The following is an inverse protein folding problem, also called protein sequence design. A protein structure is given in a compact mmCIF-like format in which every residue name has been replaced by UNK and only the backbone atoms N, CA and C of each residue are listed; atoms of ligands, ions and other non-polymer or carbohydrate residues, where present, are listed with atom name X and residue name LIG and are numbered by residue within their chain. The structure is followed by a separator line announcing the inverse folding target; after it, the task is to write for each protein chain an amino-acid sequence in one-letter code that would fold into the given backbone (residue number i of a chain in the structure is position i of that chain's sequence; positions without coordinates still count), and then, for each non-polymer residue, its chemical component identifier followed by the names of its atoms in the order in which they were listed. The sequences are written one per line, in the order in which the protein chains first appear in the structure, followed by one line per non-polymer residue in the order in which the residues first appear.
data_IF_976416448727
#
_entry.id   IF_976416448727
#
_cell.length_a   1.000
_cell.length_b   1.000
_cell.length_c   1.000
_cell.angle_alpha   90.00
_cell.angle_beta   90.00
_cell.angle_gamma   90.00
#
_symmetry.space_group_name_H-M   'P 1'
#
loop_
_entity.id
_entity.type
_entity.pdbx_description
1 polymer ?
#
# COMPACT_ATOMS: atom_id res chain seq x y z
N UNK A 1 -22.43 -1.91 37.66
CA UNK A 1 -21.44 -2.11 36.60
C UNK A 1 -21.13 -0.70 35.27
N UNK A 2 -20.76 0.31 35.67
CA UNK A 2 -21.14 1.33 34.54
C UNK A 2 -20.21 1.04 33.72
N UNK A 3 -20.34 1.22 32.42
CA UNK A 3 -20.15 0.87 31.45
C UNK A 3 -19.90 2.79 30.79
N UNK A 4 -18.06 3.17 31.27
CA UNK A 4 -18.64 4.43 30.25
C UNK A 4 -18.06 4.20 29.02
N UNK A 5 -18.39 4.63 27.92
CA UNK A 5 -17.60 4.68 26.45
C UNK A 5 -17.01 5.85 26.70
N UNK A 6 -15.77 5.50 27.27
CA UNK A 6 -15.14 6.84 27.36
C UNK A 6 -14.14 6.77 26.00
N UNK A 7 -14.60 7.21 24.34
CA UNK A 7 -13.58 7.11 23.82
C UNK A 7 -11.86 7.29 23.36
N UNK A 8 -11.57 5.82 23.59
CA UNK A 8 -10.24 5.93 23.39
C UNK A 8 -9.23 7.09 23.85
N UNK A 9 -8.67 6.48 24.70
CA UNK A 9 -7.42 7.54 25.90
C UNK A 9 -6.13 6.83 24.57
N UNK A 10 -5.89 6.90 23.47
CA UNK A 10 -4.62 6.84 22.80
C UNK A 10 -3.73 7.54 23.30
N UNK A 11 -2.39 6.38 23.82
CA UNK A 11 -0.87 6.58 23.61
C UNK A 11 -0.83 6.60 22.63
N UNK A 12 -0.10 7.31 21.75
CA UNK A 12 0.44 7.59 20.44
C UNK A 12 1.79 8.14 21.11
N UNK A 13 3.03 7.70 21.06
CA UNK A 13 4.33 7.89 21.17
C UNK A 13 4.66 8.96 22.73
N UNK A 14 5.16 7.93 24.05
CA UNK A 14 5.84 8.89 24.74
C UNK A 14 7.10 9.47 24.35
N UNK A 15 7.24 10.86 24.15
CA UNK A 15 8.02 11.76 23.92
C UNK A 15 7.77 12.46 25.26
N UNK A 16 9.06 13.02 26.02
CA UNK A 16 9.16 13.89 26.99
C UNK A 16 8.50 15.32 27.14
N UNK A 17 8.05 15.87 25.58
CA UNK A 17 7.53 16.95 25.47
C UNK A 17 6.83 17.31 24.44
N UNK A 18 5.90 18.07 24.16
CA UNK A 18 5.09 17.99 22.71
C UNK A 18 5.02 19.18 22.13
N UNK A 19 4.37 19.57 21.36
CA UNK A 19 4.68 20.48 19.96
C UNK A 19 5.93 20.85 19.52
N UNK A 20 6.07 21.50 18.04
CA UNK A 20 6.90 21.48 17.28
C UNK A 20 8.12 22.15 18.08
N UNK A 21 9.32 21.94 17.80
CA UNK A 21 10.54 21.91 19.01
C UNK A 21 10.47 21.95 20.29
N UNK A 22 9.20 21.04 20.68
CA UNK A 22 9.55 20.22 22.70
C UNK A 22 9.18 21.42 23.14
N UNK A 23 8.91 22.47 23.25
CA UNK A 23 8.15 23.75 23.91
C UNK A 23 7.22 23.27 24.74
N UNK A 24 6.25 22.55 24.87
CA UNK A 24 4.97 21.93 25.52
C UNK A 24 5.88 20.78 26.96
N UNK A 25 5.33 21.18 27.88
CA UNK A 25 5.76 20.69 29.01
C UNK A 25 4.33 19.37 29.14
N UNK A 26 4.41 17.63 29.27
CA UNK A 26 3.74 16.86 29.27
C UNK A 26 3.37 16.92 30.94
N UNK A 27 2.06 16.91 31.32
CA UNK A 27 1.35 17.10 32.63
C UNK A 27 1.04 16.04 32.85
N UNK A 28 0.23 15.82 34.30
CA UNK A 28 -0.65 14.48 34.51
C UNK A 28 -1.56 14.30 33.54
N UNK A 29 -1.69 12.39 33.10
CA UNK A 29 -2.45 12.09 32.42
C UNK A 29 -1.40 11.31 31.07
N UNK A 30 -0.13 11.88 30.99
CA UNK A 30 0.58 11.59 30.10
C UNK A 30 1.66 10.88 30.96
N UNK A 31 2.38 12.07 31.95
CA UNK A 31 3.75 11.26 32.59
C UNK A 31 3.60 10.88 34.13
N UNK A 32 2.42 11.04 34.46
CA UNK A 32 1.99 10.85 35.78
C UNK A 32 0.87 10.11 35.95
N UNK A 33 0.82 9.15 36.78
CA UNK A 33 -0.62 8.38 36.89
C UNK A 33 -1.80 10.07 37.65
N UNK A 34 -3.14 9.45 37.36
CA UNK A 34 -4.01 10.41 37.76
C UNK A 34 -4.47 9.27 39.05
N UNK A 35 -4.20 10.11 40.36
CA UNK A 35 -5.20 9.27 41.40
C UNK A 35 -6.07 9.75 42.19
N UNK A 36 -6.12 11.26 41.58
CA UNK A 36 -7.34 12.27 42.35
C UNK A 36 -8.79 12.17 41.69
N UNK A 37 -9.61 11.52 41.78
CA UNK A 37 -10.55 11.04 41.19
C UNK A 37 -11.68 12.02 41.30
N UNK A 38 -11.80 12.90 42.43
CA UNK A 38 -12.71 13.77 43.29
C UNK A 38 -12.84 14.97 41.62
N UNK A 39 -11.94 15.27 41.20
CA UNK A 39 -11.51 16.14 40.24
C UNK A 39 -11.33 15.56 38.80
N UNK A 40 -11.70 14.80 38.62
CA UNK A 40 -11.55 13.66 37.33
C UNK A 40 -11.99 14.37 36.40
N UNK A 41 -13.48 14.89 36.27
CA UNK A 41 -14.09 15.05 35.14
C UNK A 41 -13.60 16.85 34.57
N UNK A 42 -13.28 17.63 35.70
CA UNK A 42 -12.96 18.80 35.56
C UNK A 42 -11.18 18.57 35.02
N UNK A 43 -10.36 17.84 35.32
CA UNK A 43 -9.09 17.47 34.72
C UNK A 43 -8.95 16.74 33.41
N UNK A 44 -10.14 16.12 33.15
CA UNK A 44 -10.37 15.30 31.69
C UNK A 44 -10.37 16.43 30.59
N UNK A 45 -11.64 17.24 31.27
CA UNK A 45 -11.74 18.15 30.35
C UNK A 45 -11.38 19.25 29.63
N UNK A 46 -10.48 19.25 30.78
CA UNK A 46 -9.20 20.46 30.60
C UNK A 46 -7.88 19.32 29.51
N UNK A 47 -7.78 18.36 29.99
CA UNK A 47 -6.60 17.66 29.33
C UNK A 47 -7.44 17.63 27.88
N UNK A 48 -8.44 17.20 27.67
CA UNK A 48 -9.04 17.09 26.53
C UNK A 48 -8.88 18.10 25.52
N UNK A 49 -9.12 19.32 25.73
CA UNK A 49 -8.56 20.95 24.79
C UNK A 49 -7.05 21.23 25.07
N UNK A 50 -6.64 20.34 25.59
CA UNK A 50 -4.82 20.98 25.65
C UNK A 50 -3.96 19.93 23.56
N UNK A 51 -3.77 21.36 23.15
CA UNK A 51 -3.03 21.01 21.56
C UNK A 51 -2.42 19.51 21.60
N UNK A 52 -1.51 19.29 22.60
CA UNK A 52 -0.93 17.72 22.47
C UNK A 52 -1.79 16.57 22.14
N UNK A 53 -3.01 16.77 22.95
CA UNK A 53 -4.39 15.43 22.94
C UNK A 53 -4.94 15.81 22.00
N UNK A 54 -5.40 16.70 21.44
CA UNK A 54 -5.98 17.33 20.17
C UNK A 54 -5.53 16.98 18.96
N UNK A 55 -4.26 17.54 18.74
CA UNK A 55 -2.96 16.89 17.60
C UNK A 55 -3.31 15.79 17.59
N UNK A 56 -2.79 14.71 18.45
CA UNK A 56 -2.72 13.24 18.42
C UNK A 56 -3.45 12.45 18.20
N UNK A 57 -4.89 12.92 18.89
CA UNK A 57 -6.31 12.59 17.97
C UNK A 57 -6.77 12.99 16.51
N UNK A 58 -6.19 14.03 16.52
CA UNK A 58 -6.48 14.41 14.79
C UNK A 58 -5.62 13.46 14.35
N UNK A 59 -4.15 13.26 14.39
CA UNK A 59 -3.21 12.63 14.08
C UNK A 59 -3.61 11.31 13.84
N UNK A 60 -4.45 10.57 14.93
CA UNK A 60 -5.02 9.13 14.67
C UNK A 60 -6.10 9.23 13.89
N UNK A 61 -7.27 10.05 14.06
CA UNK A 61 -8.12 10.03 12.67
C UNK A 61 -7.67 10.40 11.62
N UNK A 62 -6.65 10.97 11.27
CA UNK A 62 -6.15 10.80 9.51
C UNK A 62 -5.74 9.51 9.48
N UNK A 63 -4.84 8.88 10.58
CA UNK A 63 -4.78 7.54 9.80
C UNK A 63 -5.62 6.86 9.29
N UNK A 64 -6.58 6.47 10.31
CA UNK A 64 -7.48 5.74 10.32
C UNK A 64 -8.40 6.12 8.92
N UNK A 65 -8.61 7.33 8.41
CA UNK A 65 -9.35 7.59 7.13
C UNK A 65 -8.49 7.29 6.21
N UNK A 66 -7.06 6.98 6.28
CA UNK A 66 -6.02 6.67 5.29
C UNK A 66 -6.08 4.76 4.76
N UNK A 67 -6.56 4.22 6.22
CA UNK A 67 -6.37 2.84 6.15
C UNK A 67 -7.75 2.34 5.89
N UNK A 68 -9.13 2.89 5.60
CA UNK A 68 -10.24 3.15 5.49
C UNK A 68 -10.63 3.38 3.98
N UNK A 69 -9.19 4.11 3.42
CA UNK A 69 -8.87 4.22 1.99
C UNK A 69 -9.90 5.74 1.77
N UNK A 70 -10.57 6.14 2.70
CA UNK A 70 -11.34 7.67 2.66
C UNK A 70 -10.36 8.75 2.63
N UNK A 71 -8.97 9.13 2.55
CA UNK A 71 -8.06 10.04 2.35
C UNK A 71 -7.02 9.34 1.39
N UNK A 72 -6.37 9.86 0.93
CA UNK A 72 -4.60 10.06 0.60
C UNK A 72 -3.87 10.37 1.42
N UNK A 73 -2.65 9.56 1.64
CA UNK A 73 -1.48 10.14 3.07
C UNK A 73 -1.06 11.02 2.19
N UNK A 74 -1.20 12.19 3.43
CA UNK A 74 -0.50 13.66 3.18
C UNK A 74 0.91 13.71 2.47
N UNK A 75 1.54 13.00 2.17
CA UNK A 75 2.93 12.98 1.19
C UNK A 75 2.02 13.19 -0.30
N UNK A 76 1.23 11.97 -0.29
CA UNK A 76 0.72 12.35 -1.85
C UNK A 76 -0.18 13.70 -2.15
N UNK A 77 -0.79 13.64 -0.94
CA UNK A 77 -1.37 15.54 -1.36
C UNK A 77 -0.23 16.31 -1.56
N UNK A 78 0.28 16.64 -1.25
CA UNK A 78 1.62 17.60 -0.91
C UNK A 78 2.50 17.66 -2.45
N UNK A 79 2.75 16.34 -3.17
CA UNK A 79 3.56 16.21 -4.28
C UNK A 79 2.67 14.95 -4.95
N UNK A 80 1.67 16.37 -6.17
CA UNK A 80 1.17 16.02 -7.09
C UNK A 80 1.63 15.34 -8.02
N UNK A 81 2.98 15.73 -8.26
CA UNK A 81 3.69 14.49 -9.39
C UNK A 81 4.31 13.36 -9.12
N UNK A 82 4.49 12.86 -7.66
CA UNK A 82 4.76 11.59 -7.31
C UNK A 82 3.13 11.04 -7.23
N UNK A 83 2.07 11.55 -6.85
CA UNK A 83 0.70 11.10 -6.86
C UNK A 83 0.43 10.39 -8.47
N UNK A 84 0.75 11.76 -9.44
CA UNK A 84 0.50 11.28 -10.93
C UNK A 84 1.71 9.89 -11.16
N UNK A 85 3.03 10.08 -10.96
CA UNK A 85 3.92 8.73 -11.00
C UNK A 85 3.65 7.68 -10.73
N UNK A 86 2.95 7.48 -9.67
CA UNK A 86 2.83 6.11 -8.67
C UNK A 86 1.37 5.76 -9.36
N UNK A 87 0.67 6.48 -9.47
CA UNK A 87 -0.48 6.44 -10.77
C UNK A 87 -0.35 5.72 -11.98
N UNK A 88 0.83 6.76 -12.59
CA UNK A 88 1.43 5.79 -13.93
C UNK A 88 1.99 4.74 -14.08
N UNK A 89 2.94 4.68 -13.28
CA UNK A 89 3.52 2.83 -12.62
C UNK A 89 2.17 1.54 -12.21
N UNK A 90 1.25 2.20 -11.93
CA UNK A 90 0.21 1.01 -11.54
C UNK A 90 -0.28 0.57 -12.69
N UNK A 91 -0.72 1.72 -13.67
CA UNK A 91 -1.06 1.33 -14.95
C UNK A 91 -0.71 0.84 -15.48
N UNK A 92 0.88 0.78 -15.92
CA UNK A 92 2.36 -0.11 -16.39
C UNK A 92 1.96 -1.36 -16.00
N UNK A 93 1.98 -1.53 -15.11
CA UNK A 93 2.39 -3.20 -14.45
C UNK A 93 1.24 -3.91 -14.08
N UNK A 94 -0.49 -3.33 -14.26
CA UNK A 94 -1.45 -4.01 -14.49
C UNK A 94 -1.44 -5.03 -15.58
N UNK A 95 -1.28 -4.78 -16.98
CA UNK A 95 -0.80 -5.73 -17.81
C UNK A 95 -0.05 -6.73 -17.86
N UNK A 96 1.14 -7.09 -16.77
CA UNK A 96 1.69 -7.54 -16.44
C UNK A 96 1.25 -8.96 -15.47
N UNK A 97 0.71 -7.94 -14.36
CA UNK A 97 0.29 -8.67 -13.27
C UNK A 97 -1.23 -9.22 -13.95
N UNK A 98 -2.37 -9.12 -14.61
CA UNK A 98 -3.26 -9.58 -15.64
C UNK A 98 -2.49 -10.88 -16.26
N UNK A 99 -1.47 -11.00 -16.45
CA UNK A 99 -1.10 -12.17 -17.87
C UNK A 99 -0.82 -13.24 -16.47
N UNK A 100 0.05 -12.39 -15.38
CA UNK A 100 0.70 -13.78 -14.46
C UNK A 100 -0.66 -14.83 -14.12
N UNK A 101 -1.73 -13.60 -13.68
CA UNK A 101 -2.86 -14.06 -13.17
C UNK A 101 -3.74 -15.11 -14.01
N UNK A 102 -3.93 -14.92 -15.40
CA UNK A 102 -3.99 -15.62 -16.40
C UNK A 102 -3.64 -16.60 -16.20
N UNK A 103 -2.37 -16.68 -16.48
CA UNK A 103 -1.18 -18.13 -16.07
C UNK A 103 -1.13 -19.21 -15.08
N UNK A 104 -1.82 -18.48 -13.89
CA UNK A 104 -2.30 -19.18 -12.59
C UNK A 104 -3.70 -19.94 -13.02
N UNK A 105 -4.78 -19.12 -13.40
CA UNK A 105 -6.25 -19.38 -13.68
C UNK A 105 -6.14 -20.30 -15.01
N UNK A 106 -5.72 -20.65 -15.85
CA UNK A 106 -5.44 -21.44 -16.91
C UNK A 106 -4.87 -22.65 -16.65
N UNK A 107 -4.00 -22.54 -15.19
CA UNK A 107 -2.86 -23.56 -15.32
C UNK A 107 -1.98 -23.67 -16.30
N UNK A 108 -1.52 -22.88 -17.15
CA UNK A 108 0.09 -22.78 -18.00
C UNK A 108 1.20 -22.84 -17.34
N UNK A 109 2.03 -22.85 -17.68
CA UNK A 109 3.57 -23.00 -17.56
C UNK A 109 3.76 -21.66 -17.48
N UNK A 110 4.39 -20.90 -16.78
CA UNK A 110 4.40 -19.37 -16.21
C UNK A 110 6.21 -19.78 -17.66
N UNK A 111 6.46 -20.44 -16.81
CA UNK A 111 8.43 -20.80 -17.35
C UNK A 111 8.15 -21.50 -18.23
N UNK A 112 9.30 -20.67 -19.64
CA UNK A 112 9.64 -21.70 -20.48
C UNK A 112 10.88 -21.58 -21.13
N UNK A 113 11.27 -22.23 -22.45
CA UNK A 113 12.33 -21.76 -22.71
C UNK A 113 13.01 -20.31 -23.43
N UNK A 114 13.57 -20.08 -22.97
CA UNK A 114 14.36 -18.46 -23.53
C UNK A 114 13.53 -17.55 -23.09
N UNK A 115 12.98 -18.01 -21.68
CA UNK A 115 12.02 -16.55 -21.09
C UNK A 115 13.13 -15.39 -20.47
N UNK A 116 14.51 -15.58 -20.51
CA UNK A 116 14.93 -13.94 -19.91
C UNK A 116 15.68 -13.17 -20.41
N UNK A 117 15.51 -11.99 -20.32
CA UNK A 117 15.78 -10.79 -21.49
C UNK A 117 14.89 -10.08 -22.18
N UNK A 118 14.55 -9.11 -22.99
CA UNK A 118 13.98 -8.19 -23.71
C UNK A 118 12.63 -8.95 -24.60
N UNK A 119 11.91 -8.04 -24.74
CA UNK A 119 10.74 -9.18 -25.78
C UNK A 119 11.33 -8.41 -27.17
N UNK A 120 11.91 -9.08 -27.68
CA UNK A 120 12.12 -8.05 -29.07
C UNK A 120 10.75 -7.23 -30.35
N UNK A 121 11.30 -6.45 -30.75
CA UNK A 121 10.35 -5.36 -31.40
C UNK A 121 9.77 -6.27 -32.68
N UNK A 122 10.84 -6.91 -33.14
CA UNK A 122 10.16 -8.06 -34.28
C UNK A 122 9.32 -9.00 -33.09
N UNK A 123 7.84 -8.37 -33.50
CA UNK A 123 6.58 -9.04 -33.55
C UNK A 123 6.71 -10.27 -33.92
N UNK A 124 7.04 -10.53 -35.26
CA UNK A 124 6.86 -11.38 -36.23
C UNK A 124 8.24 -12.80 -36.40
N UNK A 125 8.95 -12.45 -35.22
CA UNK A 125 9.77 -13.50 -35.01
C UNK A 125 9.28 -15.04 -34.90
N UNK A 126 9.81 -15.69 -36.00
CA UNK A 126 9.67 -17.61 -36.24
C UNK A 126 10.02 -18.27 -34.81
N UNK A 127 11.01 -17.21 -34.12
CA UNK A 127 11.66 -18.16 -32.97
C UNK A 127 10.10 -18.47 -32.06
N UNK A 128 10.13 -19.73 -31.05
CA UNK A 128 9.45 -19.67 -30.12
C UNK A 128 9.94 -19.45 -29.03
N UNK A 129 9.07 -18.34 -28.15
CA UNK A 129 10.00 -17.73 -26.70
C UNK A 129 9.03 -18.46 -25.65
N UNK A 130 9.45 -18.30 -24.52
CA UNK A 130 8.85 -18.74 -23.32
C UNK A 130 7.19 -18.04 -23.50
N UNK A 131 6.17 -19.04 -22.87
CA UNK A 131 4.94 -18.74 -22.39
C UNK A 131 4.82 -17.42 -22.07
N UNK A 132 5.52 -16.41 -21.27
CA UNK A 132 5.14 -15.64 -20.54
C UNK A 132 5.14 -14.75 -21.53
N UNK A 133 6.80 -14.65 -22.67
CA UNK A 133 6.80 -13.43 -23.82
C UNK A 133 6.03 -13.86 -24.63
N UNK A 134 5.47 -15.16 -24.87
CA UNK A 134 4.13 -15.20 -25.96
C UNK A 134 3.08 -14.44 -25.80
N UNK A 135 3.03 -14.50 -24.70
CA UNK A 135 1.46 -13.83 -24.23
C UNK A 135 1.30 -12.21 -24.10
N UNK A 136 2.69 -11.75 -23.95
CA UNK A 136 2.72 -10.09 -23.53
C UNK A 136 2.75 -10.16 -25.35
N UNK A 137 3.86 -10.34 -26.18
CA UNK A 137 3.56 -10.36 -27.60
C UNK A 137 2.01 -10.55 -27.78
N UNK A 138 1.40 -11.23 -27.79
CA UNK A 138 0.25 -10.93 -28.17
C UNK A 138 -0.66 -10.30 -27.64
N UNK A 139 -0.47 -9.73 -26.41
CA UNK A 139 -1.61 -8.75 -26.20
C UNK A 139 -0.72 -7.28 -26.64
N UNK A 140 0.82 -6.96 -27.19
CA UNK A 140 1.33 -5.82 -28.41
C UNK A 140 0.69 -6.21 -29.55
N UNK A 141 0.37 -7.75 -29.71
CA UNK A 141 0.09 -7.28 -31.56
C UNK A 141 -1.60 -6.88 -31.60
N UNK A 142 -2.37 -7.02 -30.07
CA UNK A 142 -3.92 -6.87 -30.19
C UNK A 142 -4.16 -5.29 -29.72
N UNK A 143 -2.99 -4.58 -29.92
CA UNK A 143 -3.09 -3.14 -29.48
C UNK A 143 -3.08 -2.48 -28.07
N UNK A 144 -2.55 -3.52 -27.06
CA UNK A 144 -1.85 -2.90 -25.93
C UNK A 144 -1.08 -2.01 -25.80
N UNK A 145 -1.23 -0.93 -25.84
CA UNK A 145 -1.07 0.45 -25.79
C UNK A 145 0.14 0.58 -24.78
N UNK A 146 -0.87 0.64 -23.67
CA UNK A 146 -0.03 0.45 -22.36
C UNK A 146 1.07 -0.15 -22.29
N UNK A 147 1.09 -1.32 -22.58
CA UNK A 147 2.26 -2.35 -22.37
C UNK A 147 3.27 -2.04 -23.15
N UNK A 148 2.95 -1.51 -24.60
CA UNK A 148 3.86 -0.75 -25.64
C UNK A 148 4.66 0.35 -25.13
N UNK A 149 3.73 1.20 -24.62
CA UNK A 149 4.89 2.70 -24.01
C UNK A 149 5.67 2.50 -22.89
N UNK A 150 5.02 1.36 -21.63
CA UNK A 150 5.88 0.74 -20.69
C UNK A 150 7.27 -0.35 -21.38
N UNK A 151 6.97 -0.49 -22.14
CA UNK A 151 7.92 -1.67 -22.54
C UNK A 151 9.34 -0.78 -23.29
N UNK A 152 8.81 0.35 -24.35
CA UNK A 152 9.61 1.05 -24.88
C UNK A 152 10.33 2.55 -24.11
N UNK A 153 9.51 2.40 -23.43
CA UNK A 153 9.95 4.17 -22.20
C UNK A 153 11.01 3.32 -21.05
N UNK A 154 10.63 2.63 -20.64
CA UNK A 154 11.51 2.31 -19.29
C UNK A 154 12.86 1.04 -19.60
N UNK A 155 13.71 1.74 -19.07
CA UNK A 155 15.25 1.27 -18.89
C UNK A 155 15.22 -0.58 -18.56
N UNK A 156 15.98 -1.13 -18.97
CA UNK A 156 15.77 -2.48 -19.36
C UNK A 156 15.74 -3.60 -18.07
N UNK A 157 16.23 -2.40 -17.06
CA UNK A 157 16.25 -2.91 -15.23
C UNK A 157 14.77 -2.84 -14.71
N UNK A 158 13.74 -2.05 -15.46
CA UNK A 158 12.41 -1.72 -14.83
C UNK A 158 11.17 -1.79 -15.78
N UNK A 159 11.47 -3.49 -16.67
CA UNK A 159 10.37 -3.91 -17.85
C UNK A 159 9.55 -4.75 -16.80
N UNK A 160 10.04 -4.91 -15.52
CA UNK A 160 8.69 -5.94 -14.65
C UNK A 160 9.04 -7.10 -15.24
N UNK A 161 9.73 -7.73 -16.06
CA UNK A 161 9.89 -9.04 -16.95
C UNK A 161 10.65 -9.90 -16.28
N UNK A 162 11.16 -9.47 -14.74
CA UNK A 162 12.21 -10.54 -14.63
C UNK A 162 11.74 -11.74 -13.57
N UNK A 163 12.33 -12.80 -13.86
CA UNK A 163 12.15 -13.56 -12.87
C UNK A 163 12.02 -13.46 -11.15
N UNK A 164 12.75 -12.41 -11.13
CA UNK A 164 12.31 -11.93 -9.44
C UNK A 164 10.80 -11.29 -9.33
N UNK A 165 10.49 -10.91 -10.58
CA UNK A 165 9.66 -9.56 -10.47
C UNK A 165 7.97 -10.55 -10.38
N UNK A 166 8.41 -11.46 -11.29
CA UNK A 166 6.86 -12.30 -11.75
C UNK A 166 7.13 -12.77 -10.26
N UNK A 167 7.73 -13.42 -9.36
CA UNK A 167 7.42 -14.70 -8.11
C UNK A 167 7.30 -13.43 -7.34
N UNK A 168 7.61 -12.35 -6.71
CA UNK A 168 6.81 -11.45 -6.24
C UNK A 168 5.52 -11.18 -6.10
N UNK A 169 5.09 -10.98 -7.88
CA UNK A 169 3.27 -11.11 -8.27
C UNK A 169 2.95 -12.11 -8.14
N UNK A 170 3.43 -13.33 -7.83
CA UNK A 170 2.82 -14.78 -7.45
C UNK A 170 2.46 -14.21 -6.41
N UNK A 171 3.62 -14.49 -5.09
CA UNK A 171 3.79 -14.48 -3.82
C UNK A 171 2.29 -13.64 -3.15
N UNK A 172 2.21 -12.11 -4.29
CA UNK A 172 1.31 -11.30 -3.52
C UNK A 172 -0.20 -11.82 -3.68
N UNK A 173 -0.05 -12.65 -5.16
CA UNK A 173 -1.10 -13.46 -5.33
C UNK A 173 -1.95 -14.41 -4.28
N UNK A 174 -0.83 -15.25 -3.95
CA UNK A 174 -0.79 -15.93 -2.95
C UNK A 174 -1.79 -15.73 -1.41
N UNK A 175 -0.34 -14.70 -1.04
CA UNK A 175 -1.47 -14.06 0.40
C UNK A 175 -2.71 -13.40 0.28
N UNK A 176 -3.19 -12.62 -1.22
CA UNK A 176 -4.14 -12.05 -1.06
C UNK A 176 -5.16 -13.47 -1.13
N UNK A 177 -5.00 -14.87 -2.46
CA UNK A 177 -5.79 -15.60 -2.24
C UNK A 177 -5.82 -16.62 -1.16
N UNK A 178 -4.83 -16.28 -0.06
CA UNK A 178 -4.59 -17.27 1.33
C UNK A 178 -5.90 -16.11 2.41
N UNK A 179 -5.40 -15.09 2.02
CA UNK A 179 -6.20 -14.15 3.25
C UNK A 179 -7.58 -14.27 3.25
N UNK A 180 -8.04 -14.32 1.38
CA UNK A 180 -9.86 -14.40 1.00
C UNK A 180 -10.16 -15.89 1.68
N UNK A 181 -9.45 -16.94 1.86
CA UNK A 181 -9.65 -18.28 2.13
C UNK A 181 -9.99 -18.58 3.75
N UNK A 182 -9.05 -18.01 4.54
CA UNK A 182 -8.90 -17.98 5.98
C UNK A 182 -10.35 -16.90 5.94
N UNK A 183 -10.80 -15.63 5.72
CA UNK A 183 -11.53 -14.90 6.19
C UNK A 183 -12.80 -15.69 5.97
N UNK A 184 -13.08 -16.46 4.80
CA UNK A 184 -14.15 -17.48 4.41
C UNK A 184 -14.45 -18.52 5.40
N UNK A 185 -13.42 -18.84 6.13
CA UNK A 185 -12.97 -20.23 7.08
C UNK A 185 -13.71 -19.44 8.60
N UNK A 186 -13.69 -18.03 8.79
CA UNK A 186 -13.63 -17.41 10.05
C UNK A 186 -15.15 -17.06 10.20
N UNK A 187 -15.53 -16.87 9.22
CA UNK A 187 -17.14 -16.43 8.98
C UNK A 187 -17.99 -17.38 9.06
#
# INVERSE_FOLDING_TARGET
MMVFIASSVFFFFATETAGTGGHQILGKLVKREFRNWKNALEVFAGHESIYYHTFSVTKFQNIELIEEKKQDPIHYQLDLASKHRIEENRKRISPIIDTIILYGRQCISLRGHRDSGPIDSDIDSIENYGNFKAILRSKLRSGDEILKLHLESMSKTATYLSAKTQNEIINACGDIITKKIVNKIIE
#
